data_IF_622074248547
#
_entry.id   IF_622074248547
#
_cell.length_a   1.000
_cell.length_b   1.000
_cell.length_c   1.000
_cell.angle_alpha   90.00
_cell.angle_beta   90.00
_cell.angle_gamma   90.00
#
_symmetry.space_group_name_H-M   'P 1'
#
loop_
_entity.id
_entity.type
_entity.pdbx_description
1 polymer ?
#
# COMPACT_ATOMS: atom_id res chain seq x y z
N UNK A 1 29.26 10.24 15.81
CA UNK A 1 28.48 9.58 14.29
C UNK A 1 28.95 8.96 14.23
N UNK A 2 30.88 8.82 14.05
CA UNK A 2 31.79 7.69 13.46
C UNK A 2 32.08 6.78 14.50
N UNK A 3 32.16 7.28 16.14
CA UNK A 3 32.38 6.54 16.89
C UNK A 3 31.95 5.39 17.09
N UNK A 4 32.41 4.15 17.46
CA UNK A 4 32.17 3.07 17.92
C UNK A 4 31.34 3.14 18.88
N UNK A 5 30.12 2.04 18.80
CA UNK A 5 29.47 1.41 20.48
C UNK A 5 30.10 1.66 21.50
N UNK A 6 29.81 2.14 22.85
CA UNK A 6 30.10 1.82 24.15
C UNK A 6 30.74 0.17 24.39
N UNK A 7 31.74 -0.14 24.34
CA UNK A 7 32.03 -1.92 24.60
C UNK A 7 32.18 -2.54 23.53
N UNK A 8 32.48 -1.60 22.66
CA UNK A 8 33.14 -2.65 21.35
C UNK A 8 34.31 -3.00 21.52
N UNK A 9 34.82 -4.37 21.15
CA UNK A 9 36.38 -4.80 21.12
C UNK A 9 36.64 -4.13 20.12
N UNK A 10 38.14 -3.67 20.57
CA UNK A 10 38.90 -3.01 19.41
C UNK A 10 39.02 -3.60 17.89
N UNK A 11 39.37 -4.89 18.36
CA UNK A 11 39.35 -6.37 17.77
C UNK A 11 38.43 -6.42 16.57
N UNK A 12 37.13 -6.02 17.05
CA UNK A 12 36.07 -6.62 16.57
C UNK A 12 35.75 -5.48 15.54
N UNK A 13 36.69 -4.02 15.96
CA UNK A 13 36.15 -2.69 14.98
C UNK A 13 36.78 -3.38 13.43
N UNK A 14 36.06 -2.71 12.68
CA UNK A 14 36.09 -2.76 11.04
C UNK A 14 37.21 -2.01 10.84
N UNK A 15 38.56 -2.73 10.02
CA UNK A 15 39.84 -1.65 9.87
C UNK A 15 39.67 -0.60 9.24
N UNK A 16 40.17 0.51 9.88
CA UNK A 16 40.36 2.12 9.18
C UNK A 16 41.68 2.19 8.27
N UNK A 17 41.57 2.85 7.35
CA UNK A 17 43.04 3.34 7.38
C UNK A 17 43.12 5.04 7.07
N UNK A 18 44.75 5.35 8.13
CA UNK A 18 45.11 6.44 8.12
C UNK A 18 44.29 7.21 9.16
N UNK A 19 43.85 8.18 8.81
CA UNK A 19 42.97 8.97 10.06
C UNK A 19 41.41 9.06 9.02
N UNK A 20 40.96 7.96 8.23
CA UNK A 20 39.89 7.77 8.16
C UNK A 20 39.11 7.25 9.57
N UNK A 21 37.66 7.66 9.73
CA UNK A 21 36.59 7.48 11.07
C UNK A 21 36.00 6.53 10.31
N UNK A 22 35.77 6.40 9.20
CA UNK A 22 34.83 5.31 8.12
C UNK A 22 35.91 3.47 7.80
N UNK A 23 35.06 2.75 7.63
CA UNK A 23 35.58 1.29 7.43
C UNK A 23 35.78 1.70 5.65
N UNK A 24 36.66 0.65 5.26
CA UNK A 24 36.57 0.69 3.39
C UNK A 24 35.33 0.51 3.12
N UNK A 25 34.85 1.45 1.94
CA UNK A 25 33.53 1.72 1.60
C UNK A 25 33.87 1.06 -0.04
N UNK A 26 35.18 0.95 -0.49
CA UNK A 26 35.59 0.75 -1.99
C UNK A 26 34.26 -0.85 -2.35
N UNK A 27 34.42 -1.66 -1.96
CA UNK A 27 34.07 -3.27 -2.00
C UNK A 27 32.52 -3.06 -2.35
N UNK A 28 31.89 -2.47 -0.73
CA UNK A 28 30.00 -2.01 -0.49
C UNK A 28 29.99 -1.56 -1.80
N UNK A 29 30.34 -0.23 -2.22
CA UNK A 29 30.05 0.67 -2.96
C UNK A 29 30.05 -0.13 -4.91
N UNK A 30 31.10 -0.81 -5.57
CA UNK A 30 31.43 -1.43 -6.39
C UNK A 30 30.25 -2.64 -6.89
N UNK A 31 30.04 -3.15 -5.62
CA UNK A 31 29.06 -4.11 -5.49
C UNK A 31 27.38 -3.32 -6.12
N UNK A 32 27.31 -2.06 -5.05
CA UNK A 32 26.30 -1.86 -5.35
C UNK A 32 26.25 -1.11 -7.06
N UNK A 33 27.05 -0.75 -7.38
CA UNK A 33 27.47 -0.27 -8.99
C UNK A 33 26.70 -1.40 -9.67
N UNK A 34 27.95 -2.28 -9.54
CA UNK A 34 27.67 -3.74 -10.76
C UNK A 34 25.97 -4.03 -10.02
N UNK A 35 25.80 -4.30 -9.44
CA UNK A 35 24.00 -4.60 -9.35
C UNK A 35 23.15 -3.48 -9.99
N UNK A 36 23.55 -2.15 -9.52
CA UNK A 36 22.71 -1.05 -10.25
C UNK A 36 22.83 -1.00 -11.82
N UNK A 37 24.22 -1.17 -12.20
CA UNK A 37 24.19 -1.75 -14.09
C UNK A 37 23.39 -3.24 -14.22
N UNK A 38 23.65 -4.30 -13.56
CA UNK A 38 22.73 -5.20 -14.00
C UNK A 38 21.60 -4.71 -13.98
N UNK A 39 20.64 -4.33 -13.01
CA UNK A 39 19.11 -4.11 -13.29
C UNK A 39 18.51 -3.24 -14.33
N UNK A 40 19.89 -2.19 -14.76
CA UNK A 40 19.90 -1.26 -16.18
C UNK A 40 19.99 -1.55 -17.32
N UNK A 41 20.79 -2.82 -17.66
CA UNK A 41 21.26 -3.69 -18.50
C UNK A 41 19.43 -4.64 -18.73
N UNK A 42 19.22 -5.12 -18.03
CA UNK A 42 17.70 -5.83 -17.46
C UNK A 42 17.24 -5.42 -18.10
N UNK A 43 16.94 -3.76 -17.52
CA UNK A 43 15.20 -2.92 -17.65
C UNK A 43 15.44 -2.59 -19.68
N UNK A 44 17.00 -2.59 -19.99
CA UNK A 44 17.01 -1.63 -21.69
C UNK A 44 16.36 -3.22 -22.42
N UNK A 45 17.09 -4.26 -22.06
CA UNK A 45 16.95 -5.24 -22.64
C UNK A 45 15.10 -5.89 -22.40
N UNK A 46 14.50 -5.65 -21.83
CA UNK A 46 12.89 -5.88 -21.14
C UNK A 46 12.11 -4.81 -21.71
N UNK A 47 12.49 -3.15 -21.60
CA UNK A 47 11.85 -2.55 -22.01
C UNK A 47 11.40 -2.43 -23.25
N UNK A 48 11.96 -3.15 -24.40
CA UNK A 48 11.62 -2.90 -25.83
C UNK A 48 10.49 -3.75 -25.63
N UNK A 49 10.28 -5.20 -25.19
CA UNK A 49 9.12 -5.90 -24.97
C UNK A 49 8.17 -5.31 -24.22
N UNK A 50 8.08 -4.63 -23.32
CA UNK A 50 7.10 -4.72 -22.45
C UNK A 50 7.00 -3.04 -22.13
N UNK A 51 6.68 -1.94 -22.52
CA UNK A 51 5.98 -0.83 -22.43
C UNK A 51 4.61 -0.27 -22.91
N UNK A 52 4.72 0.66 -23.11
CA UNK A 52 3.41 1.03 -22.42
C UNK A 52 2.56 1.24 -24.22
N UNK A 53 3.75 1.02 -25.46
CA UNK A 53 2.76 1.02 -27.03
C UNK A 53 1.92 -0.55 -26.63
N UNK A 54 2.06 -1.78 -26.29
CA UNK A 54 1.73 -3.02 -26.08
C UNK A 54 0.95 -2.69 -25.18
N UNK A 55 0.49 -2.39 -24.15
CA UNK A 55 -0.42 -1.87 -23.68
C UNK A 55 -1.82 -0.95 -24.26
N UNK A 56 -1.43 -0.64 -25.11
CA UNK A 56 -1.78 0.41 -25.67
C UNK A 56 -2.61 -0.19 -27.05
N UNK A 57 -1.85 -1.02 -27.91
CA UNK A 57 -1.95 -1.22 -29.34
C UNK A 57 -3.41 -2.38 -29.29
N UNK A 58 -3.57 -2.43 -30.57
CA UNK A 58 -5.30 -3.96 -30.50
C UNK A 58 -5.14 -4.41 -30.73
N UNK A 59 -3.20 -5.34 -30.86
CA UNK A 59 -2.41 -6.61 -30.12
C UNK A 59 -2.91 -7.14 -28.75
N UNK A 60 -3.12 -5.84 -28.03
CA UNK A 60 -3.51 -6.22 -26.71
C UNK A 60 -4.90 -6.37 -26.07
N UNK A 61 -5.45 -6.25 -26.81
CA UNK A 61 -6.98 -6.46 -26.80
C UNK A 61 -7.74 -7.76 -27.20
N UNK A 62 -6.27 -8.33 -28.22
CA UNK A 62 -7.06 -9.63 -28.95
C UNK A 62 -6.24 -10.76 -27.73
N UNK A 63 -5.28 -10.23 -26.89
CA UNK A 63 -4.68 -11.24 -25.78
C UNK A 63 -6.26 -11.66 -24.74
N UNK A 64 -5.98 -13.01 -24.77
CA UNK A 64 -6.88 -13.41 -23.47
C UNK A 64 -6.55 -12.39 -22.27
N UNK A 65 -7.91 -12.78 -20.77
CA UNK A 65 -7.19 -11.41 -19.96
C UNK A 65 -6.05 -11.88 -19.22
N UNK A 66 -5.47 -13.19 -19.04
CA UNK A 66 -4.29 -13.56 -18.50
C UNK A 66 -3.53 -13.35 -19.21
N UNK A 67 -3.05 -13.25 -20.23
CA UNK A 67 -1.98 -12.53 -20.92
C UNK A 67 -2.00 -11.20 -21.03
N UNK A 68 -3.34 -10.31 -20.89
CA UNK A 68 -3.27 -8.66 -20.98
C UNK A 68 -2.58 -8.22 -19.37
N UNK A 69 -3.18 -9.35 -18.31
CA UNK A 69 -2.53 -9.38 -16.81
C UNK A 69 -0.85 -9.48 -16.84
N UNK A 70 -0.37 -10.60 -17.48
CA UNK A 70 0.72 -10.69 -17.56
C UNK A 70 1.68 -9.67 -18.21
N UNK A 71 1.32 -8.97 -18.93
CA UNK A 71 1.62 -8.07 -19.82
C UNK A 71 1.36 -6.56 -18.92
N UNK A 72 0.37 -6.15 -17.99
CA UNK A 72 0.47 -5.52 -17.15
C UNK A 72 1.09 -5.86 -16.44
N UNK A 73 1.39 -6.48 -15.64
CA UNK A 73 2.63 -6.94 -14.41
C UNK A 73 4.06 -6.50 -15.25
N UNK A 74 4.01 -7.10 -16.00
CA UNK A 74 5.61 -6.37 -17.08
C UNK A 74 5.80 -5.35 -16.89
N UNK A 75 4.72 -4.78 -17.42
CA UNK A 75 5.09 -3.52 -18.22
C UNK A 75 5.35 -2.32 -16.61
N UNK A 76 4.70 -2.76 -15.31
CA UNK A 76 4.93 -2.26 -14.02
C UNK A 76 6.50 -3.03 -13.54
N UNK A 77 6.89 -3.87 -13.84
CA UNK A 77 7.86 -4.56 -13.25
C UNK A 77 9.12 -4.25 -14.26
N UNK A 78 9.10 -3.73 -15.50
CA UNK A 78 9.96 -3.28 -16.01
C UNK A 78 10.12 -1.91 -15.57
N UNK A 79 9.17 -0.99 -15.71
CA UNK A 79 9.04 0.05 -15.41
C UNK A 79 9.87 0.82 -13.89
N UNK A 80 9.94 -0.14 -12.77
CA UNK A 80 10.53 -0.30 -11.63
C UNK A 80 12.24 -0.63 -11.59
N UNK A 81 12.37 -1.73 -12.60
CA UNK A 81 13.73 -1.80 -12.87
C UNK A 81 14.52 -0.72 -12.95
N UNK A 82 14.61 0.36 -13.96
CA UNK A 82 14.86 1.65 -14.14
C UNK A 82 15.37 2.29 -12.61
N UNK A 83 14.38 2.18 -11.79
CA UNK A 83 14.55 2.97 -10.45
C UNK A 83 15.30 1.78 -9.60
N UNK A 84 15.30 0.64 -9.99
CA UNK A 84 16.06 -0.29 -9.19
C UNK A 84 17.41 -0.13 -9.62
N UNK A 85 17.85 0.18 -10.73
CA UNK A 85 19.34 0.67 -11.12
C UNK A 85 19.87 1.57 -10.64
N UNK A 86 19.13 3.06 -10.73
CA UNK A 86 19.74 4.15 -10.36
C UNK A 86 19.75 4.01 -9.16
N UNK A 87 18.54 4.33 -8.71
CA UNK A 87 19.13 4.30 -7.47
C UNK A 87 19.84 3.02 -6.00
N UNK A 88 19.94 2.02 -7.14
CA UNK A 88 21.26 1.44 -6.71
C UNK A 88 22.03 2.23 -6.94
N UNK A 89 22.67 2.42 -7.95
CA UNK A 89 23.81 3.28 -8.37
C UNK A 89 23.93 4.40 -7.06
N UNK A 90 23.14 5.21 -7.09
CA UNK A 90 23.46 6.38 -6.19
C UNK A 90 23.23 5.82 -4.90
N UNK A 91 22.39 4.60 -4.40
CA UNK A 91 23.29 4.27 -2.92
C UNK A 91 25.01 4.00 -3.07
N UNK A 92 25.50 3.05 -4.24
CA UNK A 92 26.69 2.92 -4.38
C UNK A 92 27.51 4.41 -4.46
N UNK A 93 27.44 5.13 -4.99
CA UNK A 93 27.68 6.55 -4.83
C UNK A 93 27.66 7.13 -3.38
N UNK A 94 27.00 7.06 -2.55
CA UNK A 94 26.59 7.53 -0.98
C UNK A 94 27.97 6.69 -0.27
N UNK A 95 27.75 5.34 -0.35
CA UNK A 95 28.69 4.37 0.34
C UNK A 95 30.14 5.09 -0.21
N UNK A 96 30.19 4.90 -1.24
CA UNK A 96 31.77 5.57 -2.17
C UNK A 96 32.32 6.96 -1.48
N UNK A 97 31.18 7.66 -1.07
CA UNK A 97 31.49 9.35 -0.55
C UNK A 97 31.35 9.00 1.35
N UNK A 98 31.40 7.85 1.70
CA UNK A 98 31.18 7.77 3.44
C UNK A 98 30.23 8.16 3.32
N UNK A 99 28.90 8.89 3.31
CA UNK A 99 27.50 9.32 3.94
C UNK A 99 26.37 8.30 3.85
N UNK A 100 26.40 6.93 2.99
CA UNK A 100 26.43 5.73 3.65
C UNK A 100 26.35 5.31 4.73
N UNK A 101 27.67 4.91 5.19
CA UNK A 101 27.45 4.57 6.63
C UNK A 101 26.40 4.67 7.78
N UNK A 102 25.83 3.75 8.35
CA UNK A 102 24.84 3.55 9.63
C UNK A 102 25.68 3.46 10.62
N UNK A 103 27.26 3.22 10.35
CA UNK A 103 27.69 2.50 12.30
C UNK A 103 27.43 0.69 11.88
N UNK A 104 27.80 -0.20 12.76
CA UNK A 104 28.05 -1.22 13.16
C UNK A 104 26.72 -2.36 12.99
N UNK A 105 26.41 -2.85 12.27
CA UNK A 105 25.16 -4.13 12.94
C UNK A 105 25.37 -4.68 13.49
N UNK A 106 24.45 -4.29 14.77
CA UNK A 106 24.20 -5.09 16.12
C UNK A 106 24.22 -6.90 16.00
N UNK A 107 23.31 -7.41 14.70
CA UNK A 107 23.79 -8.94 15.41
C UNK A 107 25.21 -9.42 14.45
N UNK A 108 25.27 -8.81 12.91
CA UNK A 108 26.53 -9.28 12.11
C UNK A 108 28.44 -8.93 13.01
N UNK A 109 27.98 -7.54 13.38
CA UNK A 109 29.65 -6.64 13.68
C UNK A 109 30.11 -6.02 12.65
N UNK A 110 29.47 -6.34 11.48
CA UNK A 110 30.15 -5.70 10.41
C UNK A 110 29.61 -4.21 9.72
N UNK A 111 30.52 -3.58 9.50
CA UNK A 111 30.26 -2.35 8.83
C UNK A 111 28.39 -2.73 8.13
N UNK A 112 27.63 -1.36 8.54
CA UNK A 112 26.11 -1.18 7.87
C UNK A 112 26.70 -0.13 6.99
N UNK A 113 26.59 -0.12 5.23
CA UNK A 113 25.82 0.80 4.81
C UNK A 113 25.03 1.32 4.08
N UNK A 114 23.74 0.66 5.06
CA UNK A 114 22.74 1.04 4.81
C UNK A 114 21.54 2.21 4.98
N UNK A 115 22.21 3.21 5.27
CA UNK A 115 21.82 4.61 5.80
C UNK A 115 20.81 5.42 4.65
N UNK A 116 21.16 5.58 3.56
CA UNK A 116 20.73 5.84 2.62
C UNK A 116 20.14 4.88 1.55
N UNK A 117 19.74 4.02 1.48
CA UNK A 117 19.52 2.99 0.81
C UNK A 117 17.74 3.30 0.88
N UNK A 118 17.53 3.53 -0.71
CA UNK A 118 16.34 3.67 -1.20
C UNK A 118 15.44 3.16 -1.82
N UNK A 119 15.89 1.59 -1.88
CA UNK A 119 15.07 0.89 -2.16
C UNK A 119 15.82 -1.01 -1.62
N UNK A 120 14.56 -1.87 -1.75
CA UNK A 120 14.97 -3.28 -1.99
C UNK A 120 14.24 -3.76 -3.13
N UNK A 121 14.97 -3.88 -3.96
CA UNK A 121 13.94 -4.81 -4.98
C UNK A 121 13.05 -6.15 -4.43
N UNK A 122 14.46 -7.11 -4.41
CA UNK A 122 13.24 -8.30 -3.56
C UNK A 122 12.29 -7.84 -2.12
N UNK A 123 12.58 -7.33 -1.26
CA UNK A 123 11.35 -7.20 -0.34
C UNK A 123 10.11 -6.16 -0.85
N UNK A 124 10.20 -5.83 -2.61
CA UNK A 124 9.45 -4.80 -3.15
C UNK A 124 8.53 -6.31 -4.11
N UNK A 125 9.58 -6.96 -5.00
CA UNK A 125 8.88 -8.41 -5.62
C UNK A 125 7.92 -9.19 -5.02
N UNK A 126 8.73 -9.60 -3.54
CA UNK A 126 8.22 -10.52 -2.83
C UNK A 126 6.62 -10.00 -1.75
N UNK A 127 7.11 -8.66 -1.73
CA UNK A 127 5.64 -8.38 -0.58
C UNK A 127 4.53 -9.00 -0.99
N UNK A 128 4.07 -9.46 0.49
CA UNK A 128 2.66 -9.76 0.22
C UNK A 128 1.66 -8.67 0.80
N UNK A 129 1.70 -7.65 0.45
CA UNK A 129 0.76 -6.64 1.34
C UNK A 129 1.13 -5.55 0.79
N UNK A 130 0.34 -3.94 1.14
CA UNK A 130 0.99 -2.48 0.25
C UNK A 130 2.05 -1.84 1.32
N UNK A 131 1.81 -2.39 2.95
CA UNK A 131 2.69 -1.80 3.62
C UNK A 131 4.18 -2.64 3.28
N UNK A 132 4.35 -3.97 3.16
CA UNK A 132 5.78 -4.69 2.70
C UNK A 132 6.05 -3.54 1.42
N UNK A 133 5.18 -4.18 0.43
CA UNK A 133 5.58 -3.37 -1.14
C UNK A 133 6.39 -1.74 -0.58
N UNK A 134 5.59 -0.86 -0.59
CA UNK A 134 5.84 0.29 -0.44
C UNK A 134 7.29 1.06 0.88
N UNK A 135 7.62 -0.07 1.91
CA UNK A 135 8.24 -0.07 2.58
C UNK A 135 9.55 -0.14 2.19
N UNK A 136 9.85 -0.85 0.73
CA UNK A 136 10.63 -1.31 -0.03
C UNK A 136 10.76 -0.45 -0.72
N UNK A 137 9.94 0.71 -1.36
CA UNK A 137 10.07 1.31 -2.34
C UNK A 137 10.23 2.45 -1.81
N UNK A 138 10.71 3.26 -2.64
CA UNK A 138 11.30 4.94 -2.16
C UNK A 138 11.19 5.23 -1.03
N UNK A 139 12.17 4.49 -0.20
CA UNK A 139 12.70 4.29 1.19
C UNK A 139 12.02 6.34 2.20
N UNK A 140 12.89 6.89 1.22
CA UNK A 140 13.41 7.96 1.53
C UNK A 140 12.98 8.88 1.71
N UNK A 141 11.77 8.68 0.36
CA UNK A 141 10.62 10.06 0.24
C UNK A 141 9.78 9.37 1.32
N UNK A 142 9.57 8.45 1.49
CA UNK A 142 8.80 7.72 2.30
C UNK A 142 8.34 8.40 3.72
N UNK A 143 9.88 8.14 4.65
CA UNK A 143 10.47 8.89 5.34
C UNK A 143 10.14 10.53 5.91
N UNK A 144 10.47 11.22 4.25
CA UNK A 144 10.22 12.42 4.16
C UNK A 144 8.35 12.46 4.16
N UNK A 145 7.28 12.14 4.02
CA UNK A 145 6.58 12.62 3.86
C UNK A 145 5.74 12.06 5.02
N UNK A 146 6.47 11.16 5.65
CA UNK A 146 5.96 10.93 7.28
C UNK A 146 6.27 12.11 8.13
N UNK A 147 7.59 12.40 7.98
CA UNK A 147 7.49 13.41 9.48
C UNK A 147 7.73 15.19 8.32
N UNK A 148 7.61 15.51 6.81
CA UNK A 148 7.34 16.33 6.93
C UNK A 148 5.87 17.22 6.54
N UNK A 149 5.18 16.04 6.31
CA UNK A 149 3.79 16.15 5.85
C UNK A 149 2.89 15.54 7.17
N UNK A 150 2.62 14.21 6.82
CA UNK A 150 1.72 13.65 7.87
C UNK A 150 1.50 13.46 9.06
N UNK A 151 3.08 13.16 10.20
CA UNK A 151 2.83 14.07 10.98
C UNK A 151 2.43 15.55 11.59
N UNK A 152 2.87 16.62 10.62
CA UNK A 152 2.77 18.04 10.84
C UNK A 152 1.61 17.95 10.01
N UNK A 153 0.84 17.85 9.73
CA UNK A 153 -0.64 18.03 9.16
C UNK A 153 -1.62 17.44 10.21
N UNK A 154 -1.13 16.43 11.28
CA UNK A 154 -2.35 16.07 12.27
C UNK A 154 -1.98 17.20 13.18
N UNK A 155 -3.31 17.48 13.67
CA UNK A 155 -3.52 18.68 14.53
C UNK A 155 -3.12 18.27 15.80
N UNK A 156 -1.82 19.82 16.69
CA UNK A 156 -1.42 18.72 18.01
C UNK A 156 -2.70 18.06 18.89
N UNK A 157 -2.31 17.19 19.89
CA UNK A 157 -2.62 16.15 21.02
C UNK A 157 -3.61 15.40 20.04
N UNK A 158 -3.84 15.17 18.55
CA UNK A 158 -4.59 13.98 17.97
C UNK A 158 -3.81 13.09 17.37
N UNK A 159 -4.30 12.20 17.43
CA UNK A 159 -3.46 10.92 16.50
C UNK A 159 -3.95 11.01 14.70
N UNK A 160 -3.25 11.03 14.32
CA UNK A 160 -2.94 11.12 12.43
C UNK A 160 -4.21 9.54 12.02
N UNK A 161 -5.21 10.45 11.38
CA UNK A 161 -6.42 10.03 10.81
C UNK A 161 -6.04 9.82 9.53
N UNK A 162 -7.33 9.84 8.85
CA UNK A 162 -7.70 9.25 7.05
C UNK A 162 -7.10 10.65 6.74
N UNK A 163 -7.47 12.26 6.94
CA UNK A 163 -7.30 13.09 6.60
C UNK A 163 -5.55 13.35 6.44
N UNK A 164 -5.49 12.95 7.28
CA UNK A 164 -3.26 13.18 7.35
C UNK A 164 -2.96 12.10 6.23
N UNK A 165 -3.58 11.27 6.41
CA UNK A 165 -3.25 10.57 5.04
C UNK A 165 -3.32 10.82 3.76
N UNK A 166 -4.64 11.29 3.54
CA UNK A 166 -5.00 11.86 2.48
C UNK A 166 -4.45 13.21 2.05
N UNK A 167 -4.40 13.82 2.86
CA UNK A 167 -3.23 15.10 2.43
C UNK A 167 -1.43 14.45 2.31
N UNK A 168 -1.15 13.62 2.54
CA UNK A 168 0.19 12.84 1.96
C UNK A 168 0.16 12.31 1.30
N UNK A 169 -0.86 11.53 0.46
CA UNK A 169 -1.10 10.96 -0.66
C UNK A 169 -1.30 12.25 -2.09
N UNK A 170 -1.87 13.22 -1.95
CA UNK A 170 -2.30 14.45 -2.51
C UNK A 170 -0.91 15.32 -2.48
N UNK A 171 -0.25 15.25 -1.72
CA UNK A 171 0.94 15.44 -1.81
C UNK A 171 2.00 14.98 -2.69
N UNK A 172 1.97 14.14 -2.29
CA UNK A 172 2.96 12.66 -2.97
C UNK A 172 2.69 12.90 -4.49
N UNK A 173 1.47 12.74 -4.84
CA UNK A 173 0.65 13.08 -6.32
C UNK A 173 1.21 13.53 -7.10
N UNK A 174 1.27 15.54 -6.19
CA UNK A 174 1.35 16.54 -6.47
C UNK A 174 2.62 16.50 -6.85
N UNK A 175 3.93 16.38 -5.82
CA UNK A 175 4.94 15.86 -5.80
C UNK A 175 6.08 15.30 -7.09
N UNK A 176 4.70 14.40 -7.54
CA UNK A 176 5.32 13.85 -8.80
C UNK A 176 5.26 14.62 -9.96
N UNK A 177 3.59 15.21 -10.10
CA UNK A 177 3.57 16.20 -11.01
C UNK A 177 2.45 16.96 -11.34
N UNK A 178 1.97 17.63 -11.90
CA UNK A 178 0.92 17.65 -12.63
C UNK A 178 -0.49 16.39 -13.63
N UNK A 179 0.66 15.86 -13.96
CA UNK A 179 -0.43 14.60 -14.68
C UNK A 179 -1.25 13.85 -14.28
N UNK A 180 -2.60 14.14 -15.18
CA UNK A 180 -3.22 13.65 -13.98
C UNK A 180 -3.27 11.68 -13.77
N UNK A 181 -2.60 10.93 -14.32
CA UNK A 181 -2.04 9.43 -14.25
C UNK A 181 -1.60 8.99 -12.53
N UNK A 182 -1.32 10.35 -12.61
CA UNK A 182 -0.79 10.83 -11.09
C UNK A 182 -1.39 10.23 -9.87
N UNK A 183 -2.55 11.23 -10.18
CA UNK A 183 -3.65 11.14 -9.04
C UNK A 183 -4.89 9.86 -9.31
N UNK A 184 -4.86 9.71 -10.41
CA UNK A 184 -5.57 8.51 -10.60
C UNK A 184 -4.69 6.88 -9.55
N UNK A 185 -3.55 7.00 -9.89
CA UNK A 185 -3.05 5.91 -9.22
C UNK A 185 -2.63 6.21 -7.82
N UNK A 186 -2.61 7.64 -7.19
CA UNK A 186 -2.52 7.73 -5.96
C UNK A 186 -3.88 7.68 -5.07
N UNK A 187 -5.19 7.92 -5.85
CA UNK A 187 -6.68 7.87 -5.04
C UNK A 187 -6.48 6.35 -5.12
N UNK A 188 -6.71 5.50 -6.26
CA UNK A 188 -6.53 3.92 -6.13
C UNK A 188 -5.64 3.23 -5.31
N UNK A 189 -4.64 3.78 -5.10
CA UNK A 189 -3.38 3.29 -3.75
C UNK A 189 -3.68 3.45 -2.41
N UNK A 190 -5.05 4.62 -2.30
CA UNK A 190 -4.96 4.59 -1.04
C UNK A 190 -6.53 3.71 -0.57
N UNK A 191 -7.35 3.68 -1.09
CA UNK A 191 -8.03 2.83 -0.60
C UNK A 191 -7.54 1.23 -0.77
N UNK A 192 -7.06 1.05 -1.88
CA UNK A 192 -6.21 -0.34 -1.89
C UNK A 192 -5.57 -0.77 -0.51
N UNK A 193 -5.00 0.23 -0.25
CA UNK A 193 -4.04 0.35 1.66
C UNK A 193 -4.92 0.01 2.34
N UNK A 194 -5.78 0.92 2.84
CA UNK A 194 -6.53 1.08 3.49
C UNK A 194 -7.38 -0.38 3.26
N UNK A 195 -8.14 -1.12 2.55
CA UNK A 195 -8.40 -2.44 2.74
C UNK A 195 -7.41 -3.51 2.81
N UNK A 196 -6.20 -3.36 2.47
CA UNK A 196 -5.26 -4.53 2.09
C UNK A 196 -4.56 -4.51 4.02
N UNK A 197 -4.54 -3.69 4.68
CA UNK A 197 -4.53 -2.96 5.90
C UNK A 197 -5.27 -3.72 6.71
N UNK A 198 -6.30 -3.55 7.05
CA UNK A 198 -7.82 -4.20 7.68
C UNK A 198 -7.71 -5.51 7.24
N UNK A 199 -7.66 -6.18 5.58
CA UNK A 199 -7.55 -7.65 5.32
C UNK A 199 -6.86 -8.62 5.91
N UNK A 200 -5.64 -7.98 6.19
CA UNK A 200 -4.34 -8.45 6.88
C UNK A 200 -4.46 -8.48 8.45
N UNK A 201 -4.75 -7.74 8.76
CA UNK A 201 -5.32 -7.65 10.58
C UNK A 201 -6.72 -9.32 10.56
N UNK A 202 -7.32 -8.68 9.77
CA UNK A 202 -8.76 -9.80 9.89
C UNK A 202 -8.55 -11.23 9.47
N UNK A 203 -7.67 -10.97 8.35
CA UNK A 203 -7.83 -12.43 7.78
C UNK A 203 -6.13 -13.29 8.37
N UNK A 204 -5.34 -12.96 8.41
CA UNK A 204 -3.73 -13.24 9.00
C UNK A 204 -4.00 -14.23 10.08
N UNK A 205 -4.98 -14.10 11.59
CA UNK A 205 -4.84 -14.55 12.51
C UNK A 205 -5.45 -15.97 12.03
N UNK A 206 -6.14 -16.49 11.15
CA UNK A 206 -6.99 -17.49 11.05
C UNK A 206 -5.61 -18.52 10.53
N UNK A 207 -4.46 -18.01 10.08
CA UNK A 207 -3.02 -19.00 9.49
C UNK A 207 -2.01 -18.50 10.27
N UNK A 208 -2.03 -18.19 11.71
CA UNK A 208 -1.00 -18.18 13.03
C UNK A 208 -1.81 -19.53 14.01
N UNK A 209 -1.50 -19.42 15.29
CA UNK A 209 -1.57 -20.49 16.19
C UNK A 209 -2.38 -19.37 16.94
N UNK A 210 -2.88 -19.80 17.79
CA UNK A 210 -4.23 -18.39 19.34
C UNK A 210 -3.61 -17.54 19.74
N UNK A 211 -2.20 -17.71 20.14
CA UNK A 211 -1.25 -17.19 20.66
C UNK A 211 -0.39 -16.22 19.47
N UNK A 212 -0.83 -16.34 18.21
CA UNK A 212 -0.02 -15.38 17.35
C UNK A 212 1.04 -15.77 16.84
N UNK A 213 2.16 -16.71 17.85
CA UNK A 213 3.52 -16.56 17.86
C UNK A 213 4.28 -17.40 16.40
N UNK A 214 3.34 -18.44 16.31
CA UNK A 214 3.89 -19.44 15.56
C UNK A 214 2.61 -19.17 13.71
N UNK A 215 3.80 -20.01 12.64
CA UNK A 215 2.63 -19.89 11.42
C UNK A 215 2.07 -21.62 11.60
N UNK A 216 1.04 -21.52 10.96
CA UNK A 216 0.05 -22.81 10.32
C UNK A 216 0.65 -23.23 9.43
N UNK A 217 1.04 -24.60 9.31
CA UNK A 217 0.81 -24.79 7.69
C UNK A 217 0.25 -24.56 6.54
N UNK A 218 -0.41 -24.25 7.09
CA UNK A 218 -1.32 -23.52 5.80
C UNK A 218 -1.32 -21.86 5.34
N UNK A 219 -0.01 -21.20 6.67
CA UNK A 219 0.16 -20.25 6.13
C UNK A 219 0.92 -20.01 4.58
N UNK A 220 1.53 -21.38 4.44
CA UNK A 220 2.13 -20.77 2.83
C UNK A 220 1.12 -20.24 1.82
N UNK A 221 0.03 -21.30 1.61
CA UNK A 221 -0.86 -20.51 0.68
C UNK A 221 -1.52 -19.47 0.89
N UNK A 222 -1.92 -18.98 2.14
CA UNK A 222 -2.13 -17.31 2.52
C UNK A 222 -0.92 -16.53 1.84
N UNK A 223 0.18 -16.95 2.40
CA UNK A 223 1.48 -15.99 2.07
C UNK A 223 1.72 -15.81 -0.03
N UNK A 224 1.38 -16.73 -0.89
CA UNK A 224 1.51 -16.77 -1.79
C UNK A 224 0.37 -16.24 -2.12
N UNK A 225 -0.87 -16.84 -1.92
CA UNK A 225 -2.10 -15.68 -2.29
C UNK A 225 -2.04 -14.41 -2.24
N UNK A 226 -1.71 -13.85 -0.93
CA UNK A 226 -1.82 -12.45 -1.28
C UNK A 226 -0.41 -11.55 -1.24
N UNK A 227 0.10 -12.91 -1.65
CA UNK A 227 2.29 -12.06 -2.49
C UNK A 227 1.19 -12.07 -4.02
N UNK A 228 0.64 -13.01 -4.72
CA UNK A 228 -0.07 -12.58 -5.96
C UNK A 228 -0.95 -11.53 -6.15
N UNK A 229 -1.74 -11.51 -5.11
CA UNK A 229 -2.45 -10.30 -5.03
C UNK A 229 -2.33 -8.73 -5.34
N UNK A 230 -1.11 -9.20 -4.05
CA UNK A 230 -0.37 -7.78 -3.75
C UNK A 230 0.41 -7.51 -5.23
N UNK A 231 1.40 -8.04 -6.10
CA UNK A 231 1.79 -7.77 -7.06
C UNK A 231 0.68 -7.21 -8.65
N UNK A 232 -0.21 -7.90 -8.80
CA UNK A 232 -1.48 -8.22 -9.89
C UNK A 232 -1.84 -6.29 -9.40
N UNK A 233 -2.39 -6.23 -8.13
CA UNK A 233 -2.94 -4.93 -7.66
C UNK A 233 -2.47 -3.96 -8.05
N UNK A 234 -0.98 -4.08 -7.46
CA UNK A 234 0.28 -2.56 -7.44
C UNK A 234 0.17 -2.36 -9.18
N UNK A 235 0.37 -3.62 -9.81
CA UNK A 235 0.92 -3.25 -11.05
C UNK A 235 -0.21 -2.86 -12.12
N UNK A 236 -1.64 -3.09 -11.75
CA UNK A 236 -2.74 -2.09 -12.44
C UNK A 236 -3.18 -1.27 -11.99
N UNK A 237 -2.56 -0.77 -10.40
CA UNK A 237 -2.87 0.74 -9.49
C UNK A 237 -1.77 1.81 -10.26
N UNK A 238 -0.41 1.25 -10.68
CA UNK A 238 0.15 1.70 -10.80
C UNK A 238 0.76 2.00 -12.55
N UNK A 239 -0.25 1.49 -13.53
CA UNK A 239 -0.49 1.90 -14.91
C UNK A 239 -0.72 3.42 -15.32
N UNK A 240 -2.23 4.12 -14.22
CA UNK A 240 -2.04 5.32 -14.72
C UNK A 240 -1.12 6.03 -14.55
N UNK A 241 0.41 5.89 -12.94
CA UNK A 241 1.15 6.55 -12.70
C UNK A 241 2.24 6.36 -13.95
N UNK A 242 2.74 5.39 -15.29
CA UNK A 242 3.39 5.03 -16.32
C UNK A 242 2.76 5.92 -16.92
N UNK A 243 0.94 5.85 -17.70
CA UNK A 243 1.02 6.69 -18.67
C UNK A 243 0.34 7.78 -19.02
N UNK A 244 1.02 8.44 -17.66
CA UNK A 244 0.69 9.95 -17.24
C UNK A 244 -1.03 10.55 -18.18
N UNK A 245 -1.37 10.42 -18.62
CA UNK A 245 -2.79 10.52 -19.13
C UNK A 245 -4.45 9.43 -18.73
N UNK A 246 -5.45 10.21 -18.35
CA UNK A 246 -6.11 9.62 -18.24
C UNK A 246 -7.13 8.68 -19.10
N UNK A 247 -6.98 9.77 -20.45
CA UNK A 247 -7.78 8.55 -21.97
C UNK A 247 -6.75 7.51 -21.26
N UNK A 248 -5.77 7.28 -21.48
CA UNK A 248 -4.83 6.04 -21.79
C UNK A 248 -5.04 5.20 -20.72
N UNK A 249 -5.18 5.55 -19.79
CA UNK A 249 -5.35 4.97 -18.17
C UNK A 249 -6.42 4.01 -18.07
N UNK A 250 -7.28 4.75 -18.17
CA UNK A 250 -9.00 4.28 -17.95
C UNK A 250 -8.96 3.04 -19.11
N UNK A 251 -8.63 3.56 -20.58
CA UNK A 251 -8.77 2.51 -21.52
C UNK A 251 -7.98 1.23 -20.48
N UNK A 252 -6.59 1.14 -20.48
CA UNK A 252 -5.91 -0.22 -20.26
C UNK A 252 -6.73 -0.77 -18.78
N UNK A 253 -6.71 -0.03 -17.86
CA UNK A 253 -8.22 -0.05 -16.84
C UNK A 253 -9.13 -1.46 -17.16
N UNK A 254 -9.90 -0.45 -18.03
CA UNK A 254 -11.08 -1.34 -18.97
C UNK A 254 -11.28 -2.49 -19.84
N UNK A 255 -10.05 -2.25 -20.67
CA UNK A 255 -9.26 -3.68 -21.15
C UNK A 255 -8.67 -4.42 -20.48
N UNK A 256 -8.55 -4.29 -19.35
CA UNK A 256 -8.68 -4.89 -17.89
C UNK A 256 -9.79 -5.25 -16.91
N UNK A 257 -11.43 -5.02 -17.49
CA UNK A 257 -12.06 -4.84 -16.89
C UNK A 257 -12.27 -4.89 -15.06
N UNK A 258 -11.64 -3.40 -15.20
CA UNK A 258 -11.26 -2.78 -13.73
C UNK A 258 -11.51 -3.56 -12.60
N UNK A 259 -10.56 -4.77 -12.54
CA UNK A 259 -10.97 -5.79 -11.65
C UNK A 259 -10.34 -5.13 -10.42
N UNK A 260 -9.21 -4.58 -10.54
CA UNK A 260 -8.74 -3.70 -9.47
C UNK A 260 -9.90 -3.19 -8.43
N UNK A 261 -9.92 -1.65 -9.01
CA UNK A 261 -11.39 -0.95 -8.42
C UNK A 261 -12.53 -1.60 -8.23
N UNK A 262 -13.05 -3.07 -8.93
CA UNK A 262 -14.25 -3.45 -8.28
C UNK A 262 -13.50 -4.36 -7.19
N UNK A 263 -12.26 -4.85 -7.17
CA UNK A 263 -12.21 -5.69 -6.01
C UNK A 263 -12.23 -4.93 -4.65
N UNK A 264 -11.07 -3.53 -4.94
CA UNK A 264 -11.61 -2.87 -3.75
C UNK A 264 -12.49 -2.06 -2.53
N UNK A 265 -13.56 -1.83 -4.41
CA UNK A 265 -14.53 -1.73 -3.95
C UNK A 265 -15.49 -2.38 -2.85
N UNK A 266 -15.75 -3.79 -3.57
CA UNK A 266 -16.52 -4.90 -2.77
C UNK A 266 -15.69 -5.13 -1.35
N UNK A 267 -14.24 -5.09 -1.22
CA UNK A 267 -13.57 -5.47 0.12
C UNK A 267 -13.98 -4.52 1.00
N UNK A 268 -13.89 -3.20 0.42
CA UNK A 268 -14.57 -1.90 1.10
C UNK A 268 -16.20 -2.08 1.62
N UNK A 269 -16.47 -2.55 0.86
CA UNK A 269 -18.24 -2.63 1.17
C UNK A 269 -18.40 -3.48 2.11
N UNK A 270 -17.67 -4.82 2.54
CA UNK A 270 -17.33 -5.87 3.26
C UNK A 270 -16.79 -5.04 4.38
N UNK A 271 -15.83 -4.39 4.43
CA UNK A 271 -15.60 -3.86 6.04
C UNK A 271 -16.26 -2.53 6.00
N UNK A 272 -17.20 -2.17 5.99
CA UNK A 272 -18.70 -1.26 6.04
C UNK A 272 -19.66 -1.90 6.72
N UNK A 273 -19.23 -3.25 6.13
CA UNK A 273 -20.94 -3.93 6.36
C UNK A 273 -20.25 -4.41 7.88
N UNK A 274 -21.72 -5.28 8.87
CA UNK A 274 -21.48 -5.90 9.69
C UNK A 274 -20.78 -6.79 9.77
N UNK A 275 -20.20 -7.87 8.64
CA UNK A 275 -19.45 -8.56 8.20
C UNK A 275 -17.75 -8.36 8.74
N UNK A 276 -17.54 -7.37 8.97
CA UNK A 276 -16.26 -6.75 9.72
C UNK A 276 -15.95 -7.09 11.22
N UNK A 277 -17.15 -6.59 11.68
CA UNK A 277 -18.02 -6.60 13.14
C UNK A 277 -17.19 -8.67 13.61
N UNK A 278 -18.58 -9.75 12.65
CA UNK A 278 -18.43 -10.87 12.55
C UNK A 278 -17.04 -11.15 12.67
N UNK A 279 -16.54 -10.90 11.65
CA UNK A 279 -14.56 -11.75 11.76
C UNK A 279 -14.02 -11.44 12.48
N UNK A 280 -14.16 -9.63 13.29
CA UNK A 280 -13.37 -9.56 14.09
C UNK A 280 -13.70 -10.08 15.93
N UNK A 281 -14.83 -10.58 15.66
CA UNK A 281 -15.68 -11.52 16.66
C UNK A 281 -14.65 -12.98 16.61
N UNK A 282 -14.57 -13.78 15.68
CA UNK A 282 -14.02 -14.70 14.62
C UNK A 282 -12.76 -14.91 15.13
N UNK A 283 -12.10 -13.72 15.17
CA UNK A 283 -10.48 -13.31 15.49
C UNK A 283 -10.37 -13.81 16.73
N UNK A 284 -10.95 -12.57 16.95
CA UNK A 284 -11.12 -12.79 19.03
C UNK A 284 -11.34 -13.89 19.26
N UNK A 285 -12.27 -14.62 19.10
CA UNK A 285 -12.88 -16.18 19.64
C UNK A 285 -11.60 -17.14 19.58
N UNK A 286 -10.50 -16.76 18.18
CA UNK A 286 -9.63 -17.46 18.06
C UNK A 286 -8.43 -17.20 19.28
N UNK A 287 -8.06 -16.30 19.40
CA UNK A 287 -6.90 -15.39 20.31
C UNK A 287 -7.41 -15.85 21.75
N UNK A 288 -6.42 -16.89 22.32
CA UNK A 288 -6.50 -17.41 23.75
C UNK A 288 -6.61 -15.95 24.47
N UNK A 289 -7.39 -15.39 25.73
CA UNK A 289 -6.96 -14.65 26.20
C UNK A 289 -5.65 -14.31 26.91
N UNK A 290 -5.09 -13.37 26.22
CA UNK A 290 -3.74 -12.36 27.19
C UNK A 290 -4.23 -12.06 27.86
N UNK A 291 -3.34 -11.79 29.35
CA UNK A 291 -3.87 -10.66 29.71
C UNK A 291 -3.87 -9.38 29.67
N UNK A 292 -4.22 -8.51 30.03
CA UNK A 292 -3.97 -6.87 29.35
C UNK A 292 -1.94 -6.64 29.54
N UNK A 293 -1.62 -7.08 28.22
CA UNK A 293 -0.43 -6.17 27.95
C UNK A 293 -1.09 -5.79 26.20
N UNK A 294 -0.82 -4.77 25.46
CA UNK A 294 -0.72 -4.49 24.25
C UNK A 294 -0.53 -5.63 23.36
N UNK A 295 -1.09 -4.99 22.57
CA UNK A 295 -0.85 -5.99 21.42
C UNK A 295 0.63 -6.12 20.57
N UNK A 296 1.33 -6.84 21.16
CA UNK A 296 3.05 -7.58 20.33
C UNK A 296 3.04 -7.83 18.95
N UNK A 297 3.40 -6.33 18.27
CA UNK A 297 3.10 -6.79 16.96
C UNK A 297 3.58 -8.06 16.26
N UNK A 298 3.08 -8.73 15.59
CA UNK A 298 3.87 -9.91 14.90
C UNK A 298 5.09 -9.36 13.93
N UNK A 299 5.77 -10.25 13.81
CA UNK A 299 7.31 -9.99 13.25
C UNK A 299 7.26 -9.33 11.84
N UNK A 300 6.42 -9.04 11.28
CA UNK A 300 5.97 -8.83 10.05
C UNK A 300 5.66 -7.35 9.83
N UNK A 301 5.24 -7.00 11.24
CA UNK A 301 5.46 -5.38 10.98
C UNK A 301 6.85 -4.20 12.02
N UNK A 302 7.30 -5.53 12.70
CA UNK A 302 8.66 -5.38 13.32
C UNK A 302 10.11 -4.99 12.52
N UNK A 303 9.99 -6.29 11.00
CA UNK A 303 10.53 -6.09 10.45
C UNK A 303 10.58 -4.98 9.69
N UNK A 304 9.52 -4.02 9.47
CA UNK A 304 9.10 -2.89 8.77
C UNK A 304 9.20 -1.78 10.01
N UNK A 305 10.14 -1.46 10.51
CA UNK A 305 9.69 0.06 10.96
C UNK A 305 10.70 0.71 10.30
N UNK A 306 9.44 1.36 9.59
CA UNK A 306 8.91 2.53 8.76
C UNK A 306 7.72 2.61 8.20
N UNK A 307 7.27 4.26 8.36
CA UNK A 307 5.62 4.40 7.73
C UNK A 307 5.46 4.10 6.63
N UNK A 308 5.13 3.64 5.61
CA UNK A 308 4.59 3.71 4.35
C UNK A 308 3.52 4.77 4.23
N UNK A 309 4.11 5.82 3.41
CA UNK A 309 2.81 6.64 2.60
C UNK A 309 1.69 6.94 3.38
N UNK A 310 2.04 7.59 4.81
CA UNK A 310 0.59 8.27 5.00
C UNK A 310 -0.06 7.34 6.26
N UNK A 311 0.44 6.06 6.07
CA UNK A 311 -0.60 5.23 7.14
C UNK A 311 -0.09 5.00 8.66
N UNK A 312 -1.05 5.23 9.45
CA UNK A 312 -0.79 5.57 11.39
C UNK A 312 -0.85 3.68 11.29
N UNK A 313 -0.34 3.31 12.38
CA UNK A 313 -0.50 1.93 12.69
C UNK A 313 -1.47 1.41 13.45
N UNK A 314 -2.39 1.90 13.15
CA UNK A 314 -3.41 1.79 14.37
C UNK A 314 -4.81 2.25 13.09
N UNK A 315 -5.40 1.21 12.14
CA UNK A 315 -6.36 1.38 11.60
C UNK A 315 -7.78 1.11 11.90
N UNK A 316 -7.73 0.32 12.83
CA UNK A 316 -9.29 0.12 12.97
C UNK A 316 -10.61 1.62 13.61
N UNK A 317 -9.74 2.56 14.40
CA UNK A 317 -9.99 3.67 13.81
C UNK A 317 -10.32 4.32 12.46
N UNK A 318 -9.49 4.62 11.84
CA UNK A 318 -9.36 5.13 10.66
C UNK A 318 -10.54 4.59 9.76
N UNK A 319 -11.21 3.77 9.39
CA UNK A 319 -12.02 3.71 8.81
C UNK A 319 -13.50 4.09 9.55
N UNK A 320 -13.65 3.78 10.96
CA UNK A 320 -15.05 4.23 11.21
C UNK A 320 -14.82 5.95 11.79
N UNK A 321 -13.53 6.52 11.95
CA UNK A 321 -13.29 7.63 11.83
C UNK A 321 -13.31 8.22 10.14
N UNK A 322 -13.15 7.54 9.32
CA UNK A 322 -13.00 8.51 7.86
C UNK A 322 -14.75 8.07 7.66
N UNK A 323 -15.44 7.04 7.82
CA UNK A 323 -16.82 7.43 7.50
C UNK A 323 -17.86 8.34 8.62
N UNK A 324 -17.35 8.23 9.57
CA UNK A 324 -17.57 9.65 10.69
C UNK A 324 -17.71 10.34 10.63
N UNK A 325 -16.26 10.63 9.82
CA UNK A 325 -16.08 11.93 9.03
C UNK A 325 -16.47 12.63 7.87
N UNK A 326 -16.69 11.64 7.29
CA UNK A 326 -17.54 12.04 6.05
C UNK A 326 -19.00 12.10 5.85
N UNK A 327 -19.14 11.26 6.57
CA UNK A 327 -21.08 11.61 7.83
C UNK A 327 -21.12 13.15 7.98
N UNK A 328 -20.14 13.72 8.84
CA UNK A 328 -20.05 14.71 9.76
C UNK A 328 -19.96 15.53 8.31
N UNK A 329 -19.09 15.50 7.76
CA UNK A 329 -18.73 16.74 6.89
C UNK A 329 -20.01 16.41 5.62
N UNK A 330 -20.64 15.56 5.47
CA UNK A 330 -22.23 15.29 4.39
C UNK A 330 -22.67 16.37 5.72
N UNK A 331 -23.39 16.00 6.55
CA UNK A 331 -24.38 16.74 7.81
C UNK A 331 -23.73 18.54 7.88
N UNK A 332 -22.47 18.66 7.40
CA UNK A 332 -21.81 20.16 7.60
C UNK A 332 -22.44 20.66 6.41
N UNK A 333 -22.43 20.02 5.43
CA UNK A 333 -22.61 20.37 3.97
C UNK A 333 -24.20 20.49 3.52
N UNK A 334 -25.23 19.47 4.31
CA UNK A 334 -26.20 19.61 4.41
C UNK A 334 -26.54 20.96 5.45
N UNK A 335 -26.11 21.45 5.78
CA UNK A 335 -26.35 23.38 6.36
C UNK A 335 -27.95 22.44 6.94
N UNK A 336 -28.38 22.35 8.09
CA UNK A 336 -29.13 22.84 8.66
C UNK A 336 -30.74 22.19 8.28
N UNK A 337 -30.50 21.05 7.23
CA UNK A 337 -31.94 20.40 7.30
C UNK A 337 -32.27 19.14 7.66
N UNK A 338 -32.52 18.75 8.77
CA UNK A 338 -32.74 17.44 9.17
C UNK A 338 -33.39 16.54 8.77
N UNK A 339 -32.71 15.27 8.02
CA UNK A 339 -33.00 14.29 7.53
C UNK A 339 -33.74 13.53 8.65
N UNK A 340 -34.61 13.06 8.54
CA UNK A 340 -35.68 11.95 9.68
C UNK A 340 -34.45 10.67 10.25
N UNK A 341 -34.68 11.14 12.21
CA UNK A 341 -33.50 10.18 12.57
C UNK A 341 -33.69 9.25 12.29
N UNK A 342 -32.50 8.33 12.55
CA UNK A 342 -32.38 6.65 11.85
C UNK A 342 -33.71 5.98 12.86
N UNK A 343 -34.72 5.93 14.25
CA UNK A 343 -35.68 5.53 14.10
C UNK A 343 -36.88 5.71 13.13
N UNK A 344 -37.06 6.97 12.80
CA UNK A 344 -37.72 7.64 12.11
C UNK A 344 -38.01 7.16 10.28
N UNK A 345 -36.58 6.90 10.13
CA UNK A 345 -36.56 6.34 8.60
C UNK A 345 -36.37 4.81 8.73
N UNK A 346 -36.51 4.05 9.58
CA UNK A 346 -36.97 3.04 9.85
C UNK A 346 -38.43 2.73 9.80
N UNK A 347 -38.88 3.39 10.56
CA UNK A 347 -40.86 3.02 10.28
C UNK A 347 -41.74 3.65 9.04
N UNK A 348 -40.54 5.01 8.41
CA UNK A 348 -41.00 5.15 6.69
C UNK A 348 -40.45 4.18 5.63
N UNK A 349 -39.28 3.23 6.56
CA UNK A 349 -39.00 2.26 5.23
C UNK A 349 -40.09 1.17 5.69
N UNK A 350 -40.70 0.75 7.03
CA UNK A 350 -41.66 -0.66 7.03
C UNK A 350 -43.02 -0.02 6.58
N UNK A 351 -43.45 1.43 6.75
CA UNK A 351 -44.49 1.74 6.05
C UNK A 351 -44.48 1.58 4.55
N UNK A 352 -43.33 1.90 3.95
CA UNK A 352 -43.59 2.05 2.32
C UNK A 352 -43.30 0.18 2.20
N UNK A 353 -42.74 -0.30 2.99
CA UNK A 353 -42.94 -2.07 2.63
C UNK A 353 -44.27 -2.39 3.06
N UNK A 354 -45.22 -2.45 3.91
CA UNK A 354 -46.46 -2.66 4.04
C UNK A 354 -47.13 -1.87 3.26
N UNK A 355 -47.02 -0.61 2.64
CA UNK A 355 -47.76 -0.33 1.64
C UNK A 355 -47.71 -0.97 0.08
N UNK A 356 -46.01 -1.68 0.09
CA UNK A 356 -45.80 -2.26 -1.53
C UNK A 356 -45.91 -3.59 -1.30
N UNK A 357 -46.81 -4.12 -0.04
CA UNK A 357 -46.99 -5.81 -0.30
C UNK A 357 -48.74 -5.98 0.03
N UNK A 358 -49.06 -4.26 0.59
CA UNK A 358 -50.71 -4.39 0.54
C UNK A 358 -51.06 -4.34 -1.04
N UNK A 359 -50.45 -3.38 -1.58
CA UNK A 359 -51.16 -3.09 -3.28
C UNK A 359 -50.61 -4.28 -4.00
N UNK A 360 -49.85 -5.28 -3.63
CA UNK A 360 -49.75 -6.40 -4.63
C UNK A 360 -50.95 -7.55 -4.98
N UNK A 361 -51.82 -6.75 -6.02
CA UNK A 361 -53.28 -7.58 -6.36
C UNK A 361 -53.46 -7.39 -7.93
N UNK A 362 -53.37 -7.65 -8.69
CA UNK A 362 -53.85 -7.66 -10.01
C UNK A 362 -54.78 -6.74 -10.69
N UNK A 363 -55.11 -6.05 -11.49
CA UNK A 363 -56.35 -5.58 -12.83
C UNK A 363 -55.54 -4.66 -13.56
N UNK A 364 -56.51 -5.18 -14.81
CA UNK A 364 -55.50 -4.39 -15.98
C UNK A 364 -56.82 -3.29 -16.32
N UNK A 365 -56.47 -1.96 -16.99
CA UNK A 365 -57.20 -1.35 -17.35
C UNK A 365 -56.94 0.05 -18.26
N UNK A 366 -57.07 0.32 -19.62
CA UNK A 366 -57.32 1.14 -20.52
C UNK A 366 -57.29 2.17 -20.14
N UNK A 367 -56.60 3.53 -20.86
CA UNK A 367 -57.42 4.21 -21.87
C UNK A 367 -56.14 5.27 -22.24
N UNK A 368 -56.21 5.65 -23.25
CA UNK A 368 -55.65 7.03 -24.73
C UNK A 368 -56.86 7.78 -23.91
N UNK A 369 -56.39 9.07 -23.63
CA UNK A 369 -57.04 9.99 -24.36
C UNK A 369 -56.31 11.05 -24.72
N UNK A 370 -56.44 11.38 -25.78
CA UNK A 370 -56.11 12.70 -26.96
C UNK A 370 -56.32 14.02 -26.04
N UNK A 371 -55.42 15.10 -25.92
CA UNK A 371 -55.73 16.21 -26.94
C UNK A 371 -54.54 16.69 -27.26
#
# INVERSE_FOLDING_TARGET
>A
MFDLPPGTDPVRAPPTRKKRKIPRSGTPAMLKMATGILWILVFLQLAGYFNQQVVLSHKYIEMNILMRVVHLYMLSFVARMKYYGVWTLTEGACILSGIGYKGLNPKTGKPDWGRLTNIKPTGVELAQNSHAYLGNWNINTNHWLRNCVYLRVTPRGKKPGFRSSMATFVTSAFWHGFEPGYYLSFILASFMQNVAKNSRRLLRPFFMTPDGTKPLPRKRYYDIATWFITQLTFSFTTAPFILLSVHDSLAVWARNYFFCPIGVALCSLFLASPGKAWLAKKVKARQTKRPTDSMKRSESMESLEGATLGVPNEPGKEFDEMVDEVMEEVKKRRGGKGGPEGPELRKQVEDALHRTTSEGGWAPGMQKKSE
#
